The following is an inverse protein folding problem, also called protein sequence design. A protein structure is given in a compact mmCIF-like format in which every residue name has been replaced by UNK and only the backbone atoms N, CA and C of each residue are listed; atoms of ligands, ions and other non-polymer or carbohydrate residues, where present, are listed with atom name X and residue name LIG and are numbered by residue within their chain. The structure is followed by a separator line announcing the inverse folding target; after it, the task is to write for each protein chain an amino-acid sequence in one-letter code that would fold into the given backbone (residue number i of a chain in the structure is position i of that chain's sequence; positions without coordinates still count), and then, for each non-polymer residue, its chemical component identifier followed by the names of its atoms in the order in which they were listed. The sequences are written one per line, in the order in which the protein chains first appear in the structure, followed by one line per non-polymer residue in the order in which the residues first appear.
data_IF_578712112490
#
_entry.id   IF_578712112490
#
_cell.length_a   1.000
_cell.length_b   1.000
_cell.length_c   1.000
_cell.angle_alpha   90.00
_cell.angle_beta   90.00
_cell.angle_gamma   90.00
#
_symmetry.space_group_name_H-M   'P 1'
#
loop_
_entity.id
_entity.type
_entity.pdbx_description
1 polymer ?
#
# COMPACT_ATOMS: atom_id res chain seq x y z
N UNK A 1 -13.32 -14.95 -14.90
CA UNK A 1 -12.48 -14.67 -14.26
C UNK A 1 -13.34 -14.68 -12.98
N UNK A 2 -12.37 -15.40 -11.56
CA UNK A 2 -12.76 -15.64 -10.58
C UNK A 2 -12.35 -13.99 -9.14
N UNK A 3 -13.40 -14.02 -8.71
CA UNK A 3 -13.75 -13.12 -7.99
C UNK A 3 -13.72 -13.21 -6.60
N UNK A 4 -13.19 -12.29 -5.44
CA UNK A 4 -13.87 -12.58 -3.90
C UNK A 4 -13.53 -11.12 -3.27
N UNK A 5 -14.48 -10.65 -2.68
CA UNK A 5 -15.11 -9.60 -1.88
C UNK A 5 -15.01 -10.42 -0.40
N UNK A 6 -14.13 -9.59 0.39
CA UNK A 6 -14.50 -9.92 2.16
C UNK A 6 -14.60 -8.89 2.62
N UNK A 7 -15.61 -9.40 3.69
CA UNK A 7 -16.13 -8.36 4.90
C UNK A 7 -16.15 -8.81 5.79
N UNK A 8 -16.06 -7.67 7.24
CA UNK A 8 -16.03 -8.34 8.79
C UNK A 8 -17.62 -7.36 8.72
N UNK A 9 -18.62 -7.96 9.19
CA UNK A 9 -19.82 -7.56 9.23
C UNK A 9 -20.77 -5.93 8.49
N UNK A 10 -19.90 -5.39 8.41
CA UNK A 10 -20.50 -3.61 7.58
C UNK A 10 -20.88 -3.77 6.42
N UNK A 11 -19.97 -4.49 5.29
CA UNK A 11 -21.39 -4.34 3.98
C UNK A 11 -21.55 -5.96 3.79
N UNK A 12 -22.80 -5.36 3.47
CA UNK A 12 -23.78 -6.79 2.85
C UNK A 12 -23.59 -6.49 1.42
N UNK A 13 -23.25 -7.66 0.88
CA UNK A 13 -23.26 -8.00 -0.84
C UNK A 13 -24.16 -8.98 -0.80
N UNK A 14 -25.74 -8.21 -1.43
CA UNK A 14 -26.62 -9.62 -1.71
C UNK A 14 -26.34 -9.70 -2.88
N UNK A 15 -26.16 -8.37 -4.05
CA UNK A 15 -26.68 -8.53 -5.47
C UNK A 15 -25.27 -7.81 -5.61
N UNK A 16 -24.60 -7.41 -7.18
CA UNK A 16 -24.20 -6.02 -7.78
C UNK A 16 -24.52 -4.94 -7.45
N UNK A 17 -26.15 -4.70 -7.37
CA UNK A 17 -27.14 -3.75 -7.49
C UNK A 17 -27.02 -3.11 -5.82
N UNK A 18 -27.07 -4.50 -4.64
CA UNK A 18 -27.94 -4.28 -3.93
C UNK A 18 -26.33 -4.57 -2.67
N UNK A 19 -25.75 -3.36 -2.07
CA UNK A 19 -24.33 -2.96 -1.26
C UNK A 19 -25.63 -2.14 -0.24
N UNK A 20 -25.52 -3.13 0.82
CA UNK A 20 -26.00 -2.63 1.97
C UNK A 20 -25.42 -2.33 3.14
N UNK A 21 -25.28 -1.31 3.89
CA UNK A 21 -24.63 -1.13 5.15
C UNK A 21 -25.12 -1.30 6.46
N UNK A 22 -24.74 -2.50 7.37
CA UNK A 22 -25.32 -2.99 8.56
C UNK A 22 -24.39 -2.54 9.76
N UNK A 23 -25.15 -1.14 10.17
CA UNK A 23 -24.07 -0.34 11.01
C UNK A 23 -24.62 -0.94 12.72
N UNK A 24 -26.00 -1.27 12.36
CA UNK A 24 -26.58 -1.93 13.91
C UNK A 24 -26.09 -3.28 14.42
N UNK A 25 -24.89 -3.51 14.00
CA UNK A 25 -24.03 -4.76 14.17
C UNK A 25 -22.98 -4.10 14.92
N UNK A 26 -22.74 -2.85 14.43
CA UNK A 26 -21.93 -2.36 15.19
C UNK A 26 -21.52 -2.20 16.56
N UNK A 27 -20.98 -3.01 17.96
CA UNK A 27 -20.96 -2.83 19.30
C UNK A 27 -19.21 -3.03 19.62
N UNK A 28 -18.65 -2.41 20.55
CA UNK A 28 -17.77 -2.69 20.88
C UNK A 28 -17.44 -3.95 22.30
N UNK A 29 -18.93 -4.35 22.10
CA UNK A 29 -18.59 -5.73 22.99
C UNK A 29 -17.86 -6.98 22.33
N UNK A 30 -17.07 -6.93 21.32
CA UNK A 30 -16.30 -7.80 20.28
C UNK A 30 -14.89 -7.28 20.06
N UNK A 31 -14.44 -6.53 20.26
CA UNK A 31 -13.47 -5.67 19.83
C UNK A 31 -12.24 -6.14 19.83
N UNK A 32 -12.11 -7.53 21.22
CA UNK A 32 -11.00 -7.96 21.88
C UNK A 32 -10.69 -9.31 21.53
N UNK A 33 -11.99 -10.13 21.32
CA UNK A 33 -11.94 -11.52 21.50
C UNK A 33 -12.49 -12.16 20.13
N UNK A 34 -12.95 -11.66 18.75
CA UNK A 34 -13.27 -11.65 17.36
C UNK A 34 -12.27 -11.15 16.30
N UNK A 35 -12.12 -11.47 15.52
CA UNK A 35 -11.14 -11.16 14.11
C UNK A 35 -9.89 -11.03 15.24
N UNK A 36 -8.89 -11.76 15.48
CA UNK A 36 -8.19 -11.57 16.90
C UNK A 36 -6.70 -11.88 15.40
N UNK A 37 -5.61 -11.11 15.75
CA UNK A 37 -4.53 -11.39 15.08
C UNK A 37 -3.26 -11.24 16.03
N UNK A 38 -1.87 -11.90 15.67
CA UNK A 38 -0.63 -11.60 16.32
C UNK A 38 0.34 -11.37 15.01
N UNK A 39 1.00 -10.17 15.51
CA UNK A 39 2.22 -9.82 14.85
C UNK A 39 3.30 -9.29 15.45
N UNK A 40 5.06 -9.96 14.88
CA UNK A 40 6.23 -8.72 15.36
C UNK A 40 6.95 -8.71 13.96
N UNK A 41 7.88 -7.85 15.09
CA UNK A 41 8.37 -6.73 13.97
C UNK A 41 10.03 -7.33 14.50
N UNK A 42 10.80 -7.49 13.85
CA UNK A 42 12.16 -7.45 14.09
C UNK A 42 13.22 -6.65 13.21
N UNK A 43 14.02 -6.42 13.66
CA UNK A 43 14.95 -5.60 13.17
C UNK A 43 16.44 -5.44 14.04
N UNK A 44 18.04 -5.29 13.22
CA UNK A 44 18.72 -5.39 13.19
C UNK A 44 19.98 -4.22 12.96
N UNK A 45 20.48 -3.53 13.48
CA UNK A 45 21.43 -2.75 13.17
C UNK A 45 23.09 -3.03 13.68
N UNK A 46 24.16 -2.76 12.65
CA UNK A 46 25.18 -3.31 12.71
C UNK A 46 26.10 -2.82 12.32
N UNK A 47 27.22 -1.80 13.29
CA UNK A 47 28.12 -1.22 12.82
C UNK A 47 29.27 -2.29 12.42
N UNK A 48 30.08 -2.51 11.02
CA UNK A 48 30.53 -3.58 10.76
C UNK A 48 32.36 -2.77 10.90
N UNK A 49 32.07 -1.40 10.95
CA UNK A 49 33.26 -0.72 11.15
C UNK A 49 32.85 0.83 11.23
N UNK A 50 34.09 1.34 11.01
CA UNK A 50 33.69 3.12 11.60
C UNK A 50 32.81 4.25 10.43
N UNK A 51 32.83 2.80 9.28
CA UNK A 51 32.69 3.75 8.08
C UNK A 51 31.21 2.81 7.52
N UNK A 52 31.37 1.90 7.76
CA UNK A 52 30.29 0.89 7.28
C UNK A 52 29.02 0.53 8.09
N UNK A 53 27.68 0.75 8.27
CA UNK A 53 26.85 0.47 8.82
C UNK A 53 25.93 -0.57 7.87
N UNK A 54 25.02 -1.68 8.68
CA UNK A 54 24.34 -2.18 7.57
C UNK A 54 23.51 -2.42 8.71
N UNK A 55 22.02 -2.42 8.32
CA UNK A 55 20.75 -2.92 8.94
C UNK A 55 19.60 -3.62 8.11
N UNK A 56 19.02 -4.14 9.05
CA UNK A 56 17.55 -4.84 7.99
C UNK A 56 16.50 -4.68 9.09
N UNK A 57 15.51 -5.05 8.57
CA UNK A 57 14.31 -4.85 9.69
C UNK A 57 13.26 -6.31 8.48
N UNK A 58 12.27 -6.69 9.37
CA UNK A 58 10.96 -7.29 8.85
C UNK A 58 9.88 -7.02 9.92
N UNK A 59 8.81 -6.56 9.01
CA UNK A 59 7.68 -5.70 10.01
C UNK A 59 6.52 -6.09 9.70
N UNK A 60 5.14 -6.26 10.73
CA UNK A 60 4.13 -7.12 10.07
C UNK A 60 4.44 -8.54 10.00
N UNK A 61 5.01 -9.62 10.51
CA UNK A 61 4.87 -10.50 10.31
C UNK A 61 3.91 -11.08 11.29
N UNK A 62 2.76 -11.70 10.42
CA UNK A 62 1.52 -12.26 11.35
C UNK A 62 0.91 -12.75 10.43
N UNK A 63 -0.27 -12.60 10.96
CA UNK A 63 -2.13 -13.07 10.72
C UNK A 63 -2.81 -12.33 11.56
N UNK A 64 -4.27 -12.59 10.80
CA UNK A 64 -5.08 -11.79 11.63
C UNK A 64 -6.52 -13.56 11.06
N UNK A 65 -7.10 -13.90 11.95
CA UNK A 65 -7.84 -14.64 12.20
C UNK A 65 -9.28 -14.17 12.43
N UNK A 66 -10.07 -14.67 11.60
CA UNK A 66 -11.81 -14.05 11.34
C UNK A 66 -12.52 -14.82 11.51
N UNK A 67 -13.30 -14.65 12.76
CA UNK A 67 -14.13 -15.68 13.27
C UNK A 67 -15.33 -15.00 13.64
N UNK A 68 -15.76 -13.55 13.35
CA UNK A 68 -16.55 -13.13 13.81
C UNK A 68 -17.57 -12.42 12.53
N UNK A 69 -18.53 -12.90 11.77
CA UNK A 69 -19.04 -12.56 10.82
C UNK A 69 -18.40 -12.25 9.76
N UNK A 70 -17.14 -14.00 9.45
CA UNK A 70 -16.30 -13.48 8.44
C UNK A 70 -17.20 -13.77 7.19
N UNK A 71 -17.74 -12.55 6.47
CA UNK A 71 -18.79 -12.53 4.95
C UNK A 71 -17.27 -12.72 3.58
N UNK A 72 -17.41 -14.04 3.27
CA UNK A 72 -16.60 -14.35 1.87
C UNK A 72 -17.61 -14.14 0.87
N UNK A 73 -17.56 -13.51 0.01
CA UNK A 73 -18.25 -13.74 -1.44
C UNK A 73 -17.36 -13.72 -2.81
N UNK A 74 -18.27 -14.90 -3.17
CA UNK A 74 -17.15 -15.20 -4.05
C UNK A 74 -17.71 -15.79 -5.66
N UNK A 75 -17.14 -15.12 -6.37
CA UNK A 75 -18.40 -15.17 -7.93
C UNK A 75 -16.80 -16.19 -8.46
N UNK A 76 -17.51 -17.04 -9.23
CA UNK A 76 -16.44 -18.32 -10.20
C UNK A 76 -16.91 -18.62 -11.18
N UNK A 77 -16.42 -17.62 -12.27
CA UNK A 77 -17.31 -18.69 -13.86
C UNK A 77 -16.69 -17.42 -14.60
N UNK A 78 -16.85 -17.63 -16.01
CA UNK A 78 -17.03 -16.66 -17.28
C UNK A 78 -17.93 -16.05 -17.48
N UNK A 79 -18.07 -14.59 -17.32
CA UNK A 79 -19.51 -13.83 -17.61
C UNK A 79 -18.63 -13.46 -19.05
N UNK A 80 -20.01 -13.61 -19.78
CA UNK A 80 -20.14 -12.83 -21.06
C UNK A 80 -21.55 -12.28 -21.39
N UNK A 81 -21.41 -10.95 -21.17
CA UNK A 81 -22.24 -9.83 -21.51
C UNK A 81 -22.27 -10.14 -22.84
N UNK A 82 -23.76 -10.32 -23.74
CA UNK A 82 -23.83 -10.39 -24.92
C UNK A 82 -24.61 -9.33 -25.48
N UNK A 83 -24.23 -7.88 -24.52
CA UNK A 83 -25.31 -7.02 -24.29
C UNK A 83 -26.93 -7.24 -24.79
N UNK A 84 -27.59 -5.95 -24.93
CA UNK A 84 -28.75 -5.77 -25.15
C UNK A 84 -29.77 -5.52 -26.78
N UNK A 85 -30.14 -5.98 -27.22
CA UNK A 85 -31.12 -5.92 -28.26
C UNK A 85 -32.09 -4.97 -28.33
N UNK A 86 -31.57 -4.05 -28.90
CA UNK A 86 -32.71 -2.67 -28.55
C UNK A 86 -34.31 -3.10 -29.14
N UNK A 87 -33.92 -4.40 -29.94
CA UNK A 87 -35.60 -4.35 -31.11
C UNK A 87 -36.41 -5.32 -30.13
N UNK A 88 -35.76 -5.76 -29.48
CA UNK A 88 -36.72 -6.88 -27.73
C UNK A 88 -37.81 -6.01 -27.76
N UNK A 89 -37.37 -5.04 -26.93
CA UNK A 89 -37.89 -4.35 -26.46
C UNK A 89 -38.62 -2.66 -26.93
N UNK A 90 -38.92 -3.14 -28.35
CA UNK A 90 -39.68 -1.75 -28.68
C UNK A 90 -41.38 -2.18 -28.69
N UNK A 91 -41.47 -3.31 -28.10
CA UNK A 91 -43.14 -3.85 -28.07
C UNK A 91 -43.38 -4.08 -26.77
N UNK A 92 -42.13 -4.28 -25.81
CA UNK A 92 -42.35 -4.15 -24.39
C UNK A 92 -42.91 -2.82 -23.44
N UNK A 93 -44.21 -2.95 -23.39
CA UNK A 93 -44.86 -1.66 -22.34
C UNK A 93 -44.30 -1.88 -20.77
N UNK A 94 -43.28 -2.72 -20.37
CA UNK A 94 -43.26 -3.01 -18.81
C UNK A 94 -42.12 -2.37 -18.35
N UNK A 95 -41.47 -1.60 -19.21
CA UNK A 95 -39.95 -0.86 -18.79
C UNK A 95 -39.05 -2.11 -18.49
N UNK A 96 -37.59 -1.62 -19.17
CA UNK A 96 -36.93 -2.41 -18.95
C UNK A 96 -36.09 -2.25 -17.64
N UNK A 97 -36.11 -3.45 -16.64
CA UNK A 97 -35.32 -4.03 -15.79
C UNK A 97 -33.90 -3.94 -15.97
N UNK A 98 -33.06 -3.02 -15.97
CA UNK A 98 -31.17 -3.42 -16.44
C UNK A 98 -30.70 -4.30 -15.42
N UNK A 99 -31.20 -3.71 -14.23
CA UNK A 99 -30.49 -4.61 -12.59
C UNK A 99 -30.74 -6.20 -12.73
N UNK A 100 -31.87 -6.58 -12.95
CA UNK A 100 -32.30 -7.81 -12.54
C UNK A 100 -31.45 -9.01 -13.92
N UNK A 101 -31.11 -8.86 -15.00
CA UNK A 101 -29.87 -9.19 -15.85
C UNK A 101 -29.13 -8.72 -15.34
N UNK A 102 -28.51 -7.74 -15.18
CA UNK A 102 -26.81 -7.63 -14.60
C UNK A 102 -26.45 -8.38 -13.44
N UNK A 103 -27.68 -8.48 -12.43
CA UNK A 103 -27.59 -9.75 -11.05
C UNK A 103 -27.57 -11.19 -11.98
N UNK A 104 -28.05 -11.30 -12.70
CA UNK A 104 -28.04 -13.11 -12.69
C UNK A 104 -26.36 -13.10 -13.68
N UNK A 105 -25.71 -11.81 -14.15
CA UNK A 105 -24.82 -12.42 -14.78
C UNK A 105 -23.48 -12.38 -14.19
N UNK A 106 -23.24 -12.43 -12.49
CA UNK A 106 -22.20 -11.99 -11.34
C UNK A 106 -22.92 -12.82 -10.66
N UNK A 107 -23.19 -14.52 -10.37
CA UNK A 107 -23.83 -15.03 -9.41
C UNK A 107 -22.48 -15.24 -8.29
N UNK A 108 -22.51 -14.24 -6.78
CA UNK A 108 -22.05 -14.45 -5.50
C UNK A 108 -22.64 -15.69 -4.90
N UNK A 109 -21.46 -16.83 -4.06
CA UNK A 109 -22.11 -17.40 -3.04
C UNK A 109 -21.37 -16.89 -1.80
N UNK A 110 -22.36 -16.56 -0.65
CA UNK A 110 -21.72 -15.95 0.43
C UNK A 110 -21.18 -17.35 1.58
N UNK A 111 -19.98 -17.05 1.39
CA UNK A 111 -19.23 -17.94 2.90
C UNK A 111 -19.35 -17.55 4.25
N UNK A 112 -19.89 -18.24 4.73
CA UNK A 112 -19.39 -17.56 6.34
C UNK A 112 -18.66 -18.09 7.04
N UNK A 113 -17.22 -18.42 6.53
CA UNK A 113 -16.70 -19.54 7.27
C UNK A 113 -15.54 -19.06 7.69
N UNK A 114 -14.94 -19.46 8.79
CA UNK A 114 -13.43 -19.13 9.30
C UNK A 114 -12.45 -18.91 8.69
N UNK A 115 -11.65 -17.68 7.96
CA UNK A 115 -10.45 -17.43 7.37
C UNK A 115 -9.18 -16.97 7.80
N UNK A 116 -8.21 -16.92 7.54
CA UNK A 116 -7.19 -16.97 7.98
C UNK A 116 -6.11 -15.56 6.59
N UNK A 117 -5.59 -14.51 6.94
CA UNK A 117 -5.07 -13.45 6.57
C UNK A 117 -3.85 -13.28 6.97
N UNK A 118 -2.67 -13.19 5.93
CA UNK A 118 -1.40 -13.01 6.36
C UNK A 118 -1.41 -11.33 6.84
N UNK A 119 -0.27 -10.95 7.23
CA UNK A 119 -0.19 -9.29 7.37
C UNK A 119 0.31 -8.72 5.70
N UNK A 120 0.68 -7.25 5.54
CA UNK A 120 0.92 -7.08 4.28
C UNK A 120 2.94 -6.57 5.01
N UNK A 121 3.33 -7.70 4.46
CA UNK A 121 4.36 -7.78 5.09
C UNK A 121 5.58 -6.62 4.98
N UNK A 122 6.63 -6.03 5.26
CA UNK A 122 7.62 -4.95 5.06
C UNK A 122 9.14 -5.32 5.33
N UNK A 123 9.97 -5.53 4.55
CA UNK A 123 11.23 -6.04 4.72
C UNK A 123 12.25 -4.94 4.33
N UNK A 124 12.97 -4.21 4.96
CA UNK A 124 13.84 -3.50 4.73
C UNK A 124 15.45 -4.43 4.29
N UNK A 125 16.24 -4.29 4.10
CA UNK A 125 18.19 -4.32 3.74
C UNK A 125 18.67 -3.10 3.00
N UNK A 126 19.39 -2.67 4.17
CA UNK A 126 20.25 -1.42 3.81
C UNK A 126 21.61 -1.62 4.14
N UNK A 127 22.79 -0.30 3.72
CA UNK A 127 23.70 -0.10 4.16
C UNK A 127 24.14 1.14 4.04
N UNK A 128 24.94 1.83 4.94
CA UNK A 128 25.23 3.39 4.78
C UNK A 128 27.12 3.10 4.62
N UNK A 129 27.55 3.73 4.04
CA UNK A 129 29.54 3.97 3.55
C UNK A 129 29.26 5.74 4.26
N UNK A 130 29.91 5.54 5.57
CA UNK A 130 30.53 6.83 5.27
C UNK A 130 32.18 7.32 5.15
N UNK A 131 32.41 7.80 3.83
CA UNK A 131 33.20 7.68 3.17
C UNK A 131 34.29 8.51 4.14
N UNK A 132 33.74 9.81 4.50
CA UNK A 132 34.20 10.61 5.44
C UNK A 132 33.08 11.40 6.17
N UNK A 133 33.79 12.48 6.93
CA UNK A 133 32.68 13.59 7.46
C UNK A 133 31.90 14.39 7.10
N UNK A 134 32.31 14.84 5.79
CA UNK A 134 31.21 15.56 4.76
C UNK A 134 30.54 14.30 4.08
N UNK A 135 30.77 12.92 3.69
CA UNK A 135 29.84 12.36 2.43
C UNK A 135 29.99 10.98 3.19
N UNK A 136 28.62 10.67 2.62
CA UNK A 136 27.93 9.55 3.32
C UNK A 136 27.12 8.76 1.80
N UNK A 137 26.80 7.91 1.69
CA UNK A 137 26.35 6.54 0.41
C UNK A 137 25.64 5.69 1.46
N UNK A 138 24.50 5.70 0.53
CA UNK A 138 23.60 4.79 1.44
C UNK A 138 22.65 4.01 0.00
N UNK A 139 22.92 2.72 0.53
CA UNK A 139 21.88 1.80 0.18
C UNK A 139 20.78 1.30 0.76
N UNK A 140 19.46 1.11 -0.25
CA UNK A 140 17.79 0.12 0.96
C UNK A 140 17.72 -0.35 -0.41
N UNK A 141 17.56 -2.05 0.02
CA UNK A 141 15.97 -2.23 -0.42
C UNK A 141 15.43 -2.54 0.00
N UNK A 142 13.88 -2.49 -0.17
CA UNK A 142 13.12 -2.39 0.43
C UNK A 142 11.45 -3.54 -0.54
N UNK A 143 11.26 -4.65 -0.04
CA UNK A 143 10.26 -5.29 -0.22
C UNK A 143 9.07 -5.48 0.55
N UNK A 144 7.69 -5.15 -0.09
CA UNK A 144 6.47 -4.83 0.70
C UNK A 144 5.60 -5.74 -0.73
N UNK A 145 5.00 -6.75 0.50
CA UNK A 145 4.20 -7.80 -0.05
C UNK A 145 2.73 -7.15 0.78
N UNK A 146 2.10 -7.11 -0.52
CA UNK A 146 -0.06 -6.90 0.19
C UNK A 146 0.03 -8.37 0.14
N UNK A 147 -1.41 -8.58 -0.01
CA UNK A 147 -2.10 -9.46 -0.28
C UNK A 147 -2.51 -9.62 -1.83
N UNK A 148 -2.31 -8.44 -2.35
CA UNK A 148 -2.95 -8.20 -3.72
C UNK A 148 -1.64 -7.84 -4.54
N UNK A 149 -0.42 -7.18 -4.43
CA UNK A 149 0.58 -6.98 -5.12
C UNK A 149 2.17 -6.91 -4.23
N UNK A 150 2.91 -7.60 -4.42
CA UNK A 150 4.06 -7.54 -4.10
C UNK A 150 4.79 -6.36 -4.98
N UNK A 151 6.25 -5.33 -4.62
CA UNK A 151 6.80 -4.52 -4.78
C UNK A 151 8.08 -4.90 -3.96
N UNK A 152 9.17 -4.61 -5.19
CA UNK A 152 10.36 -4.20 -4.51
C UNK A 152 11.08 -3.06 -4.94
N UNK A 153 11.51 -1.91 -4.24
CA UNK A 153 12.32 -1.10 -4.55
C UNK A 153 13.77 -1.15 -4.00
N UNK A 154 15.04 -0.52 -5.18
CA UNK A 154 16.36 -0.45 -4.63
C UNK A 154 16.36 1.09 -5.10
N UNK A 155 17.22 1.73 -3.97
CA UNK A 155 17.52 2.83 -3.43
C UNK A 155 18.86 3.29 -3.61
N UNK A 156 19.54 3.86 -4.13
CA UNK A 156 20.69 4.86 -4.27
C UNK A 156 20.69 6.22 -3.62
N UNK A 157 21.44 6.74 -2.32
CA UNK A 157 21.95 7.78 -2.05
C UNK A 157 23.11 8.28 -1.70
N UNK A 158 23.34 9.67 -2.35
CA UNK A 158 24.71 10.38 -1.64
C UNK A 158 23.97 11.63 -0.99
N UNK A 159 25.05 11.98 0.24
CA UNK A 159 24.65 12.74 0.89
C UNK A 159 26.07 13.82 1.44
N UNK A 160 25.80 15.28 1.27
CA UNK A 160 26.99 15.81 1.86
C UNK A 160 26.30 16.73 3.31
N UNK A 161 27.55 16.84 3.73
CA UNK A 161 27.09 17.60 5.26
C UNK A 161 28.06 18.51 5.32
N UNK A 162 27.32 19.80 5.28
CA UNK A 162 28.51 20.99 5.30
C UNK A 162 28.10 21.58 6.96
N UNK A 163 28.31 22.89 6.98
CA UNK A 163 28.24 23.38 8.57
C UNK A 163 27.06 23.44 9.38
N UNK A 164 26.14 23.92 8.38
CA UNK A 164 24.87 24.00 8.91
C UNK A 164 23.72 23.49 7.53
N UNK A 165 24.18 22.93 7.03
CA UNK A 165 23.06 22.55 5.51
C UNK A 165 23.78 20.61 5.59
N UNK A 166 22.49 19.96 5.24
CA UNK A 166 23.20 18.53 4.15
C UNK A 166 22.40 18.83 3.17
N UNK A 167 22.73 18.32 2.29
CA UNK A 167 22.12 17.97 0.78
C UNK A 167 22.60 16.83 0.04
N UNK A 168 21.66 15.94 -0.47
CA UNK A 168 21.64 14.77 -1.03
C UNK A 168 20.70 14.86 -2.34
N UNK A 169 21.13 13.84 -3.13
CA UNK A 169 20.83 12.82 -4.23
C UNK A 169 19.93 11.49 -4.05
N UNK A 170 19.12 11.56 -4.28
CA UNK A 170 18.54 10.02 -4.32
C UNK A 170 18.08 9.30 -5.81
N UNK A 171 18.47 8.03 -6.14
CA UNK A 171 18.26 7.43 -6.97
C UNK A 171 17.56 6.25 -6.62
N UNK A 172 16.29 5.68 -7.43
CA UNK A 172 15.44 4.66 -6.65
C UNK A 172 14.62 4.08 -8.13
N UNK A 173 14.67 3.00 -7.97
CA UNK A 173 14.12 2.29 -8.79
C UNK A 173 13.54 0.98 -8.22
N UNK A 174 11.76 0.70 -8.88
CA UNK A 174 10.79 0.61 -8.44
C UNK A 174 9.65 -0.55 -9.58
N UNK A 175 9.22 -1.29 -9.58
CA UNK A 175 8.27 -2.19 -10.10
C UNK A 175 7.15 -1.17 -10.78
N UNK A 176 7.18 -0.87 -11.83
CA UNK A 176 6.56 0.34 -12.68
C UNK A 176 7.19 1.43 -13.07
N UNK A 177 8.27 2.39 -12.13
CA UNK A 177 8.66 3.46 -12.09
C UNK A 177 10.42 2.94 -11.98
N UNK A 178 11.09 2.77 -13.07
CA UNK A 178 12.48 2.47 -13.63
C UNK A 178 13.15 3.23 -13.05
N UNK A 179 12.50 5.24 -13.34
CA UNK A 179 13.59 6.25 -12.60
C UNK A 179 12.84 6.99 -11.92
N UNK A 180 13.27 7.07 -10.22
CA UNK A 180 12.95 7.93 -9.59
C UNK A 180 14.17 8.44 -8.91
N UNK A 181 14.40 10.19 -9.36
CA UNK A 181 15.53 10.83 -8.78
C UNK A 181 14.51 11.92 -7.72
N UNK A 182 15.42 11.40 -6.61
CA UNK A 182 15.17 12.60 -5.41
C UNK A 182 15.96 13.46 -5.09
N UNK A 183 16.33 14.59 -4.09
CA UNK A 183 16.67 15.65 -3.99
C UNK A 183 16.38 15.71 -2.34
N UNK A 184 17.48 16.23 -1.00
CA UNK A 184 17.51 16.79 0.06
C UNK A 184 18.10 17.57 0.06
N UNK A 185 17.40 18.54 1.02
CA UNK A 185 18.27 19.73 2.01
C UNK A 185 17.38 20.10 3.61
N UNK A 186 18.51 19.29 4.28
CA UNK A 186 17.98 19.77 5.57
C UNK A 186 19.03 20.68 6.36
N UNK A 187 18.64 21.88 6.75
CA UNK A 187 19.30 22.74 7.73
C UNK A 187 18.99 22.79 9.47
N UNK A 188 20.33 22.47 9.51
CA UNK A 188 20.56 22.53 10.78
C UNK A 188 20.91 23.67 11.89
N UNK A 189 19.60 24.29 12.57
CA UNK A 189 19.94 25.70 13.20
C UNK A 189 19.47 25.07 14.88
N UNK A 190 21.27 24.69 15.58
CA UNK A 190 20.67 23.70 16.75
C UNK A 190 19.65 24.90 17.93
N UNK A 191 18.36 24.47 18.47
CA UNK A 191 17.95 23.11 18.36
C UNK A 191 16.96 22.50 17.44
N UNK A 192 16.87 23.43 16.31
CA UNK A 192 15.95 23.08 15.30
C UNK A 192 16.62 22.53 14.20
N UNK A 193 16.43 21.41 13.49
CA UNK A 193 16.91 21.03 12.21
C UNK A 193 14.77 21.27 11.23
N UNK A 194 15.63 21.80 9.98
CA UNK A 194 14.46 21.32 8.67
C UNK A 194 14.43 20.73 7.80
N UNK A 195 13.90 20.33 6.80
CA UNK A 195 14.60 19.37 5.81
C UNK A 195 13.39 19.61 4.83
N UNK A 196 13.67 19.77 3.66
CA UNK A 196 12.86 19.28 2.69
C UNK A 196 13.97 18.56 1.43
N UNK A 197 12.66 17.86 1.21
CA UNK A 197 12.83 16.33 0.07
C UNK A 197 12.07 16.52 -0.84
N UNK A 198 12.50 16.00 -2.08
CA UNK A 198 11.70 16.24 -3.16
C UNK A 198 11.44 14.24 -3.99
N UNK A 199 11.08 13.62 -4.38
CA UNK A 199 10.85 12.40 -5.16
C UNK A 199 9.97 12.83 -6.28
N UNK A 200 10.98 11.94 -7.26
CA UNK A 200 10.43 12.46 -8.70
C UNK A 200 10.64 13.11 -9.39
N UNK A 201 11.60 14.18 -9.08
CA UNK A 201 11.86 15.62 -9.18
C UNK A 201 11.75 15.78 -11.43
N UNK A 202 11.80 14.62 -11.55
CA UNK A 202 12.52 14.54 -13.32
C UNK A 202 10.83 14.48 -13.79
N UNK A 203 10.05 13.90 -13.32
CA UNK A 203 8.39 14.03 -13.34
C UNK A 203 7.78 15.57 -13.40
N UNK A 204 8.15 16.18 -12.76
CA UNK A 204 7.99 18.02 -12.55
C UNK A 204 8.57 18.22 -14.38
N UNK A 205 9.21 17.65 -14.81
CA UNK A 205 9.80 18.06 -16.14
C UNK A 205 9.24 17.75 -17.43
N UNK A 206 8.53 15.99 -17.42
CA UNK A 206 8.19 15.81 -18.29
C UNK A 206 6.42 16.11 -18.29
N UNK A 207 6.29 16.87 -19.51
CA UNK A 207 4.79 17.21 -19.59
C UNK A 207 3.67 16.10 -20.51
N UNK A 208 4.63 14.86 -20.48
CA UNK A 208 3.80 13.97 -21.60
C UNK A 208 3.55 13.17 -20.54
N UNK A 209 4.53 12.60 -19.70
CA UNK A 209 3.72 11.22 -19.00
C UNK A 209 3.95 12.30 -17.42
N UNK A 210 2.56 11.88 -16.81
CA UNK A 210 1.80 12.64 -15.47
C UNK A 210 2.59 11.78 -14.56
N UNK A 211 3.83 11.88 -14.30
CA UNK A 211 4.29 11.57 -13.08
C UNK A 211 4.82 12.35 -11.82
N UNK A 212 3.58 12.62 -11.10
CA UNK A 212 3.59 13.45 -9.98
C UNK A 212 4.73 13.87 -9.32
N UNK A 213 5.23 14.75 -9.41
CA UNK A 213 6.54 15.32 -8.23
C UNK A 213 6.16 15.54 -6.94
N UNK A 214 6.75 14.96 -5.75
CA UNK A 214 6.35 14.76 -4.55
C UNK A 214 7.54 15.80 -3.67
N UNK A 215 6.73 16.25 -2.92
CA UNK A 215 7.28 17.65 -2.03
C UNK A 215 7.28 16.99 -0.78
N UNK A 216 8.12 17.22 0.11
CA UNK A 216 7.91 16.49 1.88
C UNK A 216 8.89 17.68 2.49
N UNK A 217 7.79 18.22 3.45
CA UNK A 217 9.01 19.09 4.49
C UNK A 217 8.77 18.69 5.65
N UNK A 218 9.39 19.29 6.43
CA UNK A 218 9.75 18.69 8.13
C UNK A 218 10.74 19.41 8.83
N UNK A 219 10.38 19.71 10.36
CA UNK A 219 10.67 19.98 11.62
C UNK A 219 11.17 19.27 12.49
N UNK A 220 12.75 19.34 12.94
CA UNK A 220 13.12 17.96 13.77
C UNK A 220 13.39 19.20 15.37
N UNK A 221 13.04 18.97 16.58
CA UNK A 221 13.75 19.66 17.60
C UNK A 221 14.07 18.79 18.48
N UNK A 222 15.77 18.27 18.85
CA UNK A 222 16.81 17.97 19.26
C UNK A 222 16.72 18.62 21.24
N UNK A 223 16.46 18.19 21.62
CA UNK A 223 16.98 18.62 23.02
C UNK A 223 18.19 17.72 23.93
#
# INVERSE_FOLDING_TARGET
MDYSIRSSSALILNDITDITLNTSGFNFDHLFYNNTGLAFDIGMNMELSKKINIFWSALDLGFITWTFLPRNYISKGNFTFDGIDPITYINDTTGFNFTDSLSQLIPFTTIDEKYTTSLNNRFFLGATYEMNEKWSFNGLLRFHRSFVKSNAQLSLAATRRWKWVETGLSYSVTNGNLFNIGTLVNIKINPVSFYLATDNFLGAFDIFDQKLANFRGGLNVSF
#
